data_IF_426778300884
#
_entry.id   IF_426778300884
#
_cell.length_a   1.000
_cell.length_b   1.000
_cell.length_c   1.000
_cell.angle_alpha   90.00
_cell.angle_beta   90.00
_cell.angle_gamma   90.00
#
_symmetry.space_group_name_H-M   'P 1'
#
loop_
_entity.id
_entity.type
_entity.pdbx_description
1 polymer ?
#
# COMPACT_ATOMS: atom_id res chain seq x y z
N UNK A 1 -10.06 -5.45 -12.10
CA UNK A 1 -9.82 -4.99 -13.01
C UNK A 1 -8.71 -3.79 -12.26
N UNK A 2 -7.29 -3.78 -12.01
CA UNK A 2 -6.50 -2.95 -11.59
C UNK A 2 -6.79 -1.56 -12.24
N UNK A 3 -7.84 -0.62 -11.35
CA UNK A 3 -7.97 0.92 -12.14
C UNK A 3 -6.89 1.54 -11.53
N UNK A 4 -5.69 1.30 -13.02
CA UNK A 4 -5.02 2.36 -13.48
C UNK A 4 -5.92 3.48 -13.48
N UNK A 5 -6.29 4.52 -13.02
CA UNK A 5 -6.60 5.86 -13.76
C UNK A 5 -5.16 6.23 -14.28
N UNK A 6 -5.70 6.70 -15.35
CA UNK A 6 -5.08 7.32 -16.37
C UNK A 6 -3.28 7.99 -16.44
N UNK A 7 -2.83 7.96 -15.32
CA UNK A 7 -1.37 7.61 -14.74
C UNK A 7 -0.25 6.57 -15.24
N UNK A 8 -0.97 5.40 -15.32
CA UNK A 8 -0.16 4.24 -16.49
C UNK A 8 0.17 4.52 -17.48
N UNK A 9 1.31 5.09 -18.23
CA UNK A 9 1.28 4.76 -19.15
C UNK A 9 2.83 4.01 -19.33
N UNK A 10 2.83 2.87 -19.60
CA UNK A 10 3.65 1.88 -19.70
C UNK A 10 5.01 2.55 -20.68
N UNK A 11 5.08 3.27 -21.58
CA UNK A 11 5.81 4.22 -21.85
C UNK A 11 6.43 4.94 -21.58
N UNK A 12 5.81 5.70 -20.49
CA UNK A 12 6.63 7.10 -19.53
C UNK A 12 7.23 5.69 -18.46
N UNK A 13 6.78 4.65 -17.64
CA UNK A 13 7.44 4.09 -16.90
C UNK A 13 8.85 3.14 -17.81
N UNK A 14 8.31 2.82 -18.71
CA UNK A 14 10.23 2.33 -19.39
C UNK A 14 11.21 3.95 -19.60
N UNK A 15 10.75 5.27 -19.90
CA UNK A 15 11.62 6.02 -19.64
C UNK A 15 11.77 6.16 -18.26
N UNK A 16 11.24 6.27 -17.11
CA UNK A 16 11.68 6.88 -16.28
C UNK A 16 12.88 5.15 -15.55
N UNK A 17 12.43 4.09 -15.95
CA UNK A 17 13.31 2.68 -15.83
C UNK A 17 14.75 2.97 -16.57
N UNK A 18 14.75 3.76 -17.69
CA UNK A 18 15.66 3.55 -18.23
C UNK A 18 16.59 4.85 -17.95
N UNK A 19 15.72 5.80 -17.37
CA UNK A 19 16.50 7.37 -16.98
C UNK A 19 17.01 6.44 -15.29
N UNK A 20 16.71 5.65 -14.77
CA UNK A 20 17.05 5.26 -13.64
C UNK A 20 18.38 4.24 -13.93
N UNK A 21 18.34 3.63 -15.29
CA UNK A 21 19.57 2.95 -15.35
C UNK A 21 20.76 3.90 -15.49
N UNK A 22 20.64 4.72 -16.91
CA UNK A 22 21.77 6.11 -16.88
C UNK A 22 21.95 6.70 -15.38
N UNK A 23 21.17 7.02 -15.23
CA UNK A 23 21.78 7.31 -14.11
C UNK A 23 22.43 6.75 -12.85
N UNK A 24 21.13 5.43 -12.47
CA UNK A 24 22.93 4.58 -11.58
C UNK A 24 24.29 3.86 -12.53
N UNK A 25 23.84 4.64 -13.77
CA UNK A 25 25.49 3.92 -14.34
C UNK A 25 26.56 5.35 -13.93
N UNK A 26 25.68 6.44 -14.08
CA UNK A 26 26.49 7.75 -14.08
C UNK A 26 27.25 7.82 -12.47
N UNK A 27 26.21 7.04 -11.47
CA UNK A 27 26.40 7.46 -10.09
C UNK A 27 27.35 6.49 -10.18
N UNK A 28 27.20 4.81 -10.58
CA UNK A 28 28.74 4.20 -10.65
C UNK A 28 30.11 4.82 -11.36
N UNK A 29 30.24 4.91 -11.94
CA UNK A 29 31.24 6.29 -12.81
C UNK A 29 31.56 7.45 -11.64
N UNK A 30 30.93 7.69 -11.04
CA UNK A 30 31.37 8.76 -9.70
C UNK A 30 31.59 8.27 -8.24
N UNK A 31 31.17 6.70 -8.38
CA UNK A 31 31.66 6.35 -6.52
C UNK A 31 33.07 5.70 -6.69
N UNK A 32 33.28 5.44 -8.37
CA UNK A 32 34.62 5.32 -8.43
C UNK A 32 35.96 6.49 -8.18
N UNK A 33 35.50 7.45 -8.14
CA UNK A 33 36.16 8.44 -7.97
C UNK A 33 36.20 9.28 -6.46
N UNK A 34 35.61 8.83 -5.58
CA UNK A 34 35.40 8.40 -4.16
C UNK A 34 34.39 9.65 -3.72
N UNK A 35 33.09 10.28 -4.41
CA UNK A 35 32.29 10.32 -4.42
C UNK A 35 31.28 9.97 -3.82
N UNK A 36 30.27 10.39 -3.06
CA UNK A 36 29.33 9.84 -2.15
C UNK A 36 28.69 10.17 -2.77
N UNK A 37 27.63 9.47 -3.52
CA UNK A 37 26.45 9.27 -3.96
C UNK A 37 25.08 8.88 -3.05
N UNK A 38 24.69 9.59 -2.26
CA UNK A 38 23.04 9.10 -1.55
C UNK A 38 22.24 7.87 -2.29
N UNK A 39 22.10 6.93 -1.67
CA UNK A 39 21.09 6.10 -2.35
C UNK A 39 19.94 6.64 -3.29
N UNK A 40 19.57 6.36 -4.37
CA UNK A 40 17.90 6.27 -4.71
C UNK A 40 17.17 5.31 -4.15
N UNK A 41 16.09 6.47 -3.10
CA UNK A 41 14.99 5.84 -2.68
C UNK A 41 13.76 6.17 -3.41
N UNK A 42 13.26 4.97 -3.43
CA UNK A 42 11.74 5.36 -4.77
C UNK A 42 10.70 4.95 -3.53
N UNK A 43 9.66 5.35 -2.90
CA UNK A 43 8.34 5.76 -1.97
C UNK A 43 6.98 5.56 -3.06
N UNK A 44 7.03 4.54 -2.42
CA UNK A 44 4.99 3.91 -3.28
C UNK A 44 4.23 3.89 -2.35
N UNK A 45 3.46 4.74 -2.38
CA UNK A 45 2.13 4.67 -1.70
C UNK A 45 1.34 3.42 -2.08
N UNK A 46 0.95 2.60 -1.12
CA UNK A 46 0.10 1.14 -1.17
C UNK A 46 -1.04 1.43 -0.38
N UNK A 47 -2.30 1.38 -1.17
CA UNK A 47 -4.01 1.65 -0.72
C UNK A 47 -4.81 0.72 -1.14
N UNK A 48 -5.46 0.11 0.10
CA UNK A 48 -6.13 -1.25 -0.34
C UNK A 48 -7.77 -0.43 -0.32
N UNK A 49 -8.84 -0.18 -0.88
CA UNK A 49 -9.78 0.23 -0.83
C UNK A 49 -10.93 -0.55 -0.62
N UNK A 50 -12.47 -0.36 0.22
CA UNK A 50 -13.20 -1.67 0.02
C UNK A 50 -14.10 -1.56 -1.00
N UNK A 51 -15.29 -2.20 -1.54
CA UNK A 51 -15.91 -2.55 -2.23
C UNK A 51 -16.44 -1.57 -2.79
N UNK A 52 -16.73 -0.87 -1.48
CA UNK A 52 -17.70 1.07 -2.54
C UNK A 52 -16.82 2.05 -2.47
N UNK A 53 -15.05 1.66 -2.29
CA UNK A 53 -14.59 3.14 -2.85
C UNK A 53 -14.93 3.64 -1.40
N UNK A 54 -15.38 3.46 0.00
CA UNK A 54 -15.82 4.57 1.27
C UNK A 54 -14.96 5.01 1.91
N UNK A 55 -13.57 3.62 2.00
CA UNK A 55 -12.67 3.80 3.04
C UNK A 55 -11.33 3.25 2.65
N UNK A 56 -10.48 3.62 3.16
CA UNK A 56 -8.65 2.97 2.61
C UNK A 56 -8.62 2.21 4.00
N UNK A 57 -8.71 0.64 3.86
CA UNK A 57 -8.68 0.00 4.85
C UNK A 57 -7.16 -0.29 5.26
N UNK A 58 -6.06 -0.26 4.36
CA UNK A 58 -4.97 -0.26 4.12
C UNK A 58 -4.62 0.89 3.40
N UNK A 59 -3.30 1.56 4.02
CA UNK A 59 -2.39 2.62 4.16
C UNK A 59 -1.11 2.11 4.04
N UNK A 60 0.12 2.52 3.36
CA UNK A 60 1.10 1.88 3.60
C UNK A 60 2.06 2.72 2.44
N UNK A 61 3.56 2.67 2.90
CA UNK A 61 4.32 2.91 2.03
C UNK A 61 5.28 2.24 1.97
N UNK A 62 5.81 1.86 1.16
CA UNK A 62 7.13 0.83 0.60
C UNK A 62 8.34 1.50 0.08
N UNK A 63 9.40 1.71 0.68
CA UNK A 63 9.95 2.25 0.30
C UNK A 63 11.50 1.44 -0.04
N UNK A 64 11.68 1.61 -0.90
CA UNK A 64 12.82 0.90 -2.10
C UNK A 64 13.99 1.85 -1.92
N UNK A 65 15.08 1.09 -1.42
CA UNK A 65 16.57 1.69 -1.56
C UNK A 65 17.85 1.06 -2.62
N UNK A 66 17.34 1.24 -3.96
CA UNK A 66 18.10 0.72 -4.43
C UNK A 66 19.51 0.30 -4.78
N UNK A 67 20.43 1.14 -3.95
CA UNK A 67 22.28 0.32 -3.68
C UNK A 67 22.11 -0.71 -2.96
N UNK A 68 20.83 -1.15 -2.23
CA UNK A 68 21.31 -2.38 -1.00
C UNK A 68 20.07 -3.19 -1.67
N UNK A 69 18.97 -3.03 -2.43
CA UNK A 69 18.01 -4.02 -2.69
C UNK A 69 16.78 -3.44 -1.74
N UNK A 70 17.07 -2.99 -0.30
CA UNK A 70 16.15 -2.99 0.53
C UNK A 70 15.18 -2.37 0.49
N UNK A 71 13.74 -3.32 1.12
CA UNK A 71 12.57 -2.73 1.24
C UNK A 71 11.87 -2.49 2.96
N UNK A 72 11.41 -1.31 3.23
CA UNK A 72 11.40 -0.75 4.17
C UNK A 72 9.56 -0.60 4.07
N UNK A 73 8.97 -1.37 4.56
CA UNK A 73 7.45 -0.75 4.91
C UNK A 73 7.31 -0.21 5.99
N UNK A 74 5.95 0.90 5.75
CA UNK A 74 5.36 2.11 6.67
C UNK A 74 4.35 1.89 7.00
N UNK A 75 3.02 1.12 7.80
CA UNK A 75 1.85 1.22 7.53
C UNK A 75 1.22 2.86 8.29
N UNK A 76 0.38 2.83 8.09
CA UNK A 76 -0.26 4.50 8.74
C UNK A 76 -1.46 3.70 9.71
N UNK A 77 -1.60 3.55 10.42
CA UNK A 77 -3.43 3.37 11.19
C UNK A 77 -4.19 4.12 10.25
N UNK A 78 -5.30 3.45 10.25
CA UNK A 78 -6.43 4.26 9.65
C UNK A 78 -7.23 4.76 10.32
N UNK A 79 -6.62 4.92 11.67
CA UNK A 79 -7.36 5.78 12.64
C UNK A 79 -6.70 6.90 12.94
N UNK A 80 -5.16 7.21 12.23
CA UNK A 80 -4.37 8.55 12.18
C UNK A 80 -5.28 9.78 12.27
N UNK A 81 -5.00 10.43 13.27
CA UNK A 81 -5.51 11.86 12.74
C UNK A 81 -5.03 12.76 11.94
N UNK A 82 -5.99 13.26 11.04
CA UNK A 82 -4.90 14.40 9.97
C UNK A 82 -5.47 15.65 10.26
N UNK A 83 -5.23 16.57 10.17
CA UNK A 83 -5.50 18.17 10.76
C UNK A 83 -4.94 18.75 9.25
N UNK A 84 -6.30 19.36 8.76
CA UNK A 84 -5.82 20.10 7.83
C UNK A 84 -5.87 21.95 7.89
N UNK A 85 -5.47 22.85 8.08
CA UNK A 85 -5.26 23.80 7.98
C UNK A 85 -4.54 24.88 6.53
N UNK A 86 -4.32 26.51 6.89
CA UNK A 86 -4.10 26.55 5.80
C UNK A 86 -4.13 26.54 4.55
N UNK A 87 -3.44 26.29 3.48
CA UNK A 87 -3.38 26.10 2.26
C UNK A 87 -3.80 24.76 2.04
N UNK A 88 -3.36 23.59 2.68
CA UNK A 88 -4.15 21.95 2.78
C UNK A 88 -5.33 22.04 2.74
N UNK A 89 -5.85 22.87 4.09
CA UNK A 89 -7.38 23.38 3.49
C UNK A 89 -7.84 23.78 2.70
N UNK A 90 -7.36 25.09 2.06
CA UNK A 90 -8.43 25.48 1.06
C UNK A 90 -8.20 24.12 0.08
N UNK A 91 -7.34 23.98 -0.37
CA UNK A 91 -6.82 23.21 -1.61
C UNK A 91 -7.96 21.60 -1.46
N UNK A 92 -7.66 21.22 -0.08
CA UNK A 92 -8.94 19.94 0.26
C UNK A 92 -9.93 20.38 -0.03
N UNK A 93 -11.06 21.70 0.22
CA UNK A 93 -12.43 22.11 -0.13
C UNK A 93 -12.48 22.81 -1.18
N UNK A 94 -11.42 22.82 -2.44
CA UNK A 94 -11.98 22.86 -3.59
C UNK A 94 -12.25 21.51 -4.11
N UNK A 95 -11.55 20.56 -3.66
CA UNK A 95 -11.91 19.30 -4.14
C UNK A 95 -13.50 19.25 -3.81
N UNK A 96 -13.57 19.02 -2.17
CA UNK A 96 -15.42 18.83 -1.43
C UNK A 96 -15.20 19.78 -0.44
N UNK A 97 -16.15 20.96 -1.15
CA UNK A 97 -16.35 22.25 0.01
C UNK A 97 -16.99 21.58 1.33
N UNK A 98 -17.60 20.34 1.40
CA UNK A 98 -18.04 20.21 2.65
C UNK A 98 -17.05 18.94 3.74
N UNK A 99 -15.81 19.05 3.29
CA UNK A 99 -14.64 18.45 3.85
C UNK A 99 -14.17 18.86 5.15
N UNK A 100 -14.41 18.18 6.18
CA UNK A 100 -14.02 18.92 7.67
C UNK A 100 -12.73 19.60 7.43
N UNK A 101 -12.40 19.95 8.26
CA UNK A 101 -10.79 20.04 8.88
C UNK A 101 -9.82 19.16 9.70
N UNK A 102 -10.41 18.52 9.96
CA UNK A 102 -9.71 17.01 10.61
C UNK A 102 -10.54 15.86 10.16
N UNK A 103 -10.10 14.67 10.14
CA UNK A 103 -10.38 13.71 9.77
C UNK A 103 -9.94 12.33 10.23
N UNK A 104 -10.41 10.89 9.87
CA UNK A 104 -9.41 10.19 9.86
C UNK A 104 -8.58 9.84 8.72
N UNK A 105 -7.03 8.96 8.43
CA UNK A 105 -6.88 8.78 7.65
C UNK A 105 -7.43 8.19 6.42
N UNK A 106 -8.09 7.02 7.11
CA UNK A 106 -9.31 6.01 6.11
C UNK A 106 -10.00 6.71 5.55
N UNK A 107 -10.34 7.97 6.14
CA UNK A 107 -11.85 9.10 5.45
C UNK A 107 -10.88 9.80 4.23
N UNK A 108 -9.94 10.05 4.14
CA UNK A 108 -9.42 11.17 2.91
C UNK A 108 -9.79 11.20 1.59
N UNK A 109 -9.15 9.68 1.39
CA UNK A 109 -9.79 9.47 -0.06
C UNK A 109 -11.37 9.04 -0.61
N UNK A 110 -12.63 8.56 0.71
CA UNK A 110 -13.73 9.02 0.39
C UNK A 110 -14.23 10.53 0.25
N UNK A 111 -13.75 11.42 0.98
CA UNK A 111 -13.92 13.03 0.58
C UNK A 111 -13.02 13.53 -0.57
N UNK A 112 -12.65 12.84 -1.57
CA UNK A 112 -11.26 13.26 -2.47
C UNK A 112 -11.67 12.33 -3.77
N UNK A 113 -12.18 11.54 -3.60
CA UNK A 113 -12.57 10.50 -4.47
C UNK A 113 -12.83 10.96 -6.02
N UNK A 114 -13.42 12.00 -6.33
CA UNK A 114 -13.66 13.16 -7.26
C UNK A 114 -12.18 13.95 -8.03
N UNK A 115 -11.21 13.69 -7.51
CA UNK A 115 -9.88 14.80 -8.03
C UNK A 115 -8.84 12.81 -7.77
N UNK A 116 -9.47 11.91 -7.79
CA UNK A 116 -8.38 10.43 -7.45
C UNK A 116 -7.66 10.67 -6.58
N UNK A 117 -6.08 9.56 -6.44
CA UNK A 117 -5.60 9.60 -5.37
C UNK A 117 -4.80 10.53 -4.67
N UNK A 118 -4.40 11.46 -5.91
CA UNK A 118 -3.68 12.28 -5.48
C UNK A 118 -3.75 13.34 -3.86
N UNK A 119 -4.91 13.76 -3.42
CA UNK A 119 -5.21 14.42 -2.81
C UNK A 119 -4.77 13.44 -1.25
N UNK A 120 -5.03 12.08 -1.06
CA UNK A 120 -4.70 11.07 -0.26
C UNK A 120 -3.13 10.73 -0.29
N UNK A 121 -2.54 10.58 -1.55
CA UNK A 121 -0.83 10.90 -1.76
C UNK A 121 -0.42 12.43 -0.98
N UNK A 122 -0.67 13.36 -1.28
CA UNK A 122 -0.05 14.46 -0.94
C UNK A 122 -0.39 14.84 0.65
N UNK A 123 -1.44 14.20 1.04
CA UNK A 123 -2.30 14.02 2.82
C UNK A 123 -0.60 13.22 2.90
N UNK A 124 -0.34 12.14 2.46
CA UNK A 124 0.72 11.31 3.07
C UNK A 124 1.60 11.50 2.97
N UNK A 125 2.35 12.39 1.92
CA UNK A 125 3.46 12.86 1.87
C UNK A 125 3.92 14.17 2.82
N UNK A 126 2.88 15.45 3.10
CA UNK A 126 2.37 15.65 4.53
C UNK A 126 2.75 15.22 5.85
N UNK A 127 2.11 14.33 6.45
CA UNK A 127 2.23 13.51 7.18
C UNK A 127 3.48 13.03 7.45
N UNK A 128 3.71 12.67 6.56
CA UNK A 128 5.55 11.63 7.05
C UNK A 128 7.00 12.66 6.70
N UNK A 129 6.80 13.89 5.98
CA UNK A 129 8.05 14.74 5.62
C UNK A 129 8.51 14.46 4.49
N UNK A 130 7.81 13.51 3.58
CA UNK A 130 8.37 12.33 2.01
C UNK A 130 7.83 12.93 1.29
N UNK A 131 8.54 12.91 0.13
CA UNK A 131 8.07 12.18 -1.01
C UNK A 131 7.38 10.55 -1.61
N UNK A 132 6.40 11.27 -2.07
CA UNK A 132 6.26 9.64 -3.19
C UNK A 132 5.78 9.53 -4.67
N UNK A 133 6.51 8.95 -5.15
CA UNK A 133 6.91 8.73 -6.56
C UNK A 133 6.45 8.16 -7.23
N UNK A 134 5.64 7.03 -6.67
CA UNK A 134 4.08 6.05 -6.73
C UNK A 134 3.27 5.63 -6.27
N UNK A 135 2.09 5.45 -6.86
CA UNK A 135 1.25 5.16 -5.95
C UNK A 135 0.48 3.55 -6.57
N UNK A 136 0.16 2.90 -5.52
CA UNK A 136 -0.79 1.05 -5.78
C UNK A 136 -2.12 1.41 -5.16
N UNK A 137 -3.38 1.75 -6.05
CA UNK A 137 -4.50 1.58 -5.30
C UNK A 137 -5.05 -0.13 -5.78
N UNK A 138 -5.58 -0.70 -4.90
CA UNK A 138 -6.14 -1.86 -4.96
C UNK A 138 -7.38 -1.87 -4.46
N UNK A 139 -8.08 -2.45 -4.92
CA UNK A 139 -9.77 -3.00 -4.59
C UNK A 139 -9.25 -4.65 -3.71
N UNK A 140 -10.30 -5.26 -3.32
CA UNK A 140 -10.43 -6.64 -2.69
C UNK A 140 -10.16 -7.81 -4.33
N UNK A 141 -10.95 -7.49 -5.17
CA UNK A 141 -11.05 -8.39 -6.30
C UNK A 141 -9.31 -8.39 -7.13
N UNK A 142 -9.33 -6.94 -7.29
CA UNK A 142 -8.05 -6.71 -7.69
C UNK A 142 -6.92 -7.54 -6.89
N UNK A 143 -7.25 -7.77 -5.78
CA UNK A 143 -6.28 -7.94 -4.64
C UNK A 143 -6.27 -9.33 -4.80
N UNK A 144 -7.06 -10.61 -4.95
CA UNK A 144 -7.51 -11.76 -4.96
C UNK A 144 -7.05 -12.31 -6.45
N UNK A 145 -7.15 -11.20 -7.54
CA UNK A 145 -7.00 -11.84 -9.04
C UNK A 145 -4.92 -11.59 -8.86
N UNK A 146 -4.72 -10.25 -8.16
CA UNK A 146 -2.99 -10.39 -8.31
C UNK A 146 -2.40 -11.83 -7.50
N UNK A 147 -3.22 -12.09 -6.44
CA UNK A 147 -2.34 -13.46 -5.50
C UNK A 147 -2.36 -14.24 -6.85
N UNK A 148 -3.66 -14.64 -7.04
CA UNK A 148 -4.09 -16.30 -7.85
C UNK A 148 -3.53 -16.02 -9.17
N UNK A 149 -2.75 -15.04 -9.97
CA UNK A 149 -1.67 -14.36 -11.08
C UNK A 149 -0.55 -15.14 -10.46
N UNK A 150 -0.19 -14.90 -9.60
CA UNK A 150 1.27 -15.17 -8.96
C UNK A 150 1.47 -17.00 -8.74
N UNK A 151 -0.04 -17.52 -8.46
CA UNK A 151 0.03 -18.77 -8.30
C UNK A 151 -0.26 -19.26 -6.44
N UNK A 152 -0.66 -18.27 -5.96
CA UNK A 152 -1.14 -18.05 -4.70
C UNK A 152 0.28 -17.56 -3.79
N UNK A 153 0.38 -17.26 -2.58
CA UNK A 153 1.54 -16.61 -1.45
C UNK A 153 1.84 -18.03 -0.64
N UNK A 154 2.63 -18.21 -0.35
CA UNK A 154 3.50 -19.43 0.85
C UNK A 154 3.20 -18.45 2.20
N UNK A 155 2.39 -18.53 3.07
CA UNK A 155 2.63 -17.79 4.26
C UNK A 155 2.20 -18.84 5.74
N UNK A 156 3.02 -18.39 6.33
CA UNK A 156 2.99 -19.05 8.00
C UNK A 156 1.85 -18.39 9.03
N UNK A 157 0.46 -18.99 8.62
CA UNK A 157 -0.66 -18.55 9.40
C UNK A 157 -0.54 -18.78 10.99
N UNK A 158 -0.78 -17.83 11.68
CA UNK A 158 -0.76 -17.16 12.81
C UNK A 158 -1.31 -18.95 13.86
N UNK A 159 -0.39 -19.23 15.21
CA UNK A 159 -1.22 -20.14 15.68
C UNK A 159 -2.70 -20.47 16.45
N UNK A 160 -3.41 -21.72 16.09
CA UNK A 160 -4.70 -21.51 16.66
C UNK A 160 -5.69 -20.90 15.31
N UNK A 161 -4.63 -21.22 13.72
CA UNK A 161 -5.76 -20.65 12.81
C UNK A 161 -6.68 -19.20 12.59
N UNK A 162 -7.56 -19.30 11.65
CA UNK A 162 -8.12 -18.03 11.55
C UNK A 162 -9.50 -18.67 11.06
N UNK A 163 -10.54 -18.53 12.17
CA UNK A 163 -11.87 -18.95 11.91
C UNK A 163 -12.39 -17.48 12.05
N UNK A 164 -13.56 -17.04 10.77
CA UNK A 164 -13.87 -16.05 10.87
C UNK A 164 -15.25 -15.88 10.09
N UNK A 165 -16.67 -15.71 10.15
CA UNK A 165 -18.15 -15.66 9.32
C UNK A 165 -18.99 -14.46 9.51
N UNK A 166 -18.23 -13.58 8.02
CA UNK A 166 -19.40 -12.79 8.10
C UNK A 166 -20.31 -12.57 7.15
N UNK A 167 -21.80 -12.85 6.66
CA UNK A 167 -22.21 -13.15 5.54
C UNK A 167 -22.68 -11.87 5.05
N UNK A 168 -22.83 -10.79 6.00
CA UNK A 168 -22.76 -9.23 5.63
C UNK A 168 -21.68 -8.43 4.63
N UNK A 169 -20.52 -9.16 4.64
CA UNK A 169 -19.46 -9.11 3.60
C UNK A 169 -19.08 -10.09 2.65
N UNK A 170 -20.00 -10.81 2.69
CA UNK A 170 -19.18 -12.10 1.76
C UNK A 170 -17.93 -12.96 2.68
N UNK A 171 -17.61 -12.57 3.78
CA UNK A 171 -16.53 -12.83 4.77
C UNK A 171 -16.31 -14.08 5.09
N UNK A 172 -16.18 -15.54 4.44
CA UNK A 172 -15.64 -16.52 5.46
C UNK A 172 -14.35 -17.32 5.32
N UNK A 173 -13.40 -17.38 6.65
CA UNK A 173 -12.66 -17.65 6.94
C UNK A 173 -12.22 -18.98 7.42
N UNK A 174 -11.71 -19.53 7.18
CA UNK A 174 -11.27 -20.96 7.65
C UNK A 174 -10.11 -21.22 7.53
N UNK A 175 -8.76 -21.11 8.12
CA UNK A 175 -7.44 -21.19 7.62
C UNK A 175 -6.59 -22.03 9.07
N UNK A 176 -6.27 -22.72 8.80
CA UNK A 176 -5.32 -23.66 9.80
C UNK A 176 -4.02 -22.89 9.80
N UNK A 177 -3.52 -23.44 10.78
CA UNK A 177 -2.43 -23.28 11.57
C UNK A 177 -0.96 -23.20 10.64
N UNK A 178 0.09 -22.60 10.54
CA UNK A 178 1.55 -23.19 9.90
C UNK A 178 1.22 -22.96 8.51
N UNK A 179 2.42 -23.27 7.73
CA UNK A 179 3.65 -22.82 6.54
C UNK A 179 2.16 -23.65 5.87
N UNK A 180 1.74 -22.54 4.58
CA UNK A 180 0.63 -22.73 3.57
C UNK A 180 0.39 -22.28 2.42
N UNK A 181 0.26 -22.97 1.67
CA UNK A 181 0.10 -22.04 -0.35
C UNK A 181 -1.21 -21.21 0.52
N UNK A 182 -1.67 -20.31 0.37
CA UNK A 182 -2.88 -19.25 0.01
C UNK A 182 -2.98 -18.90 -1.14
N UNK A 183 -4.69 -19.35 -1.92
CA UNK A 183 -5.17 -18.90 -3.07
C UNK A 183 -5.46 -16.88 -2.61
N UNK A 184 -5.80 -16.40 -3.52
CA UNK A 184 -6.27 -14.92 -3.57
C UNK A 184 -7.60 -14.95 -2.65
N UNK A 185 -8.12 -16.12 -2.35
CA UNK A 185 -9.51 -15.84 -1.63
C UNK A 185 -9.15 -16.29 -0.23
N UNK A 186 -7.55 -16.58 -0.06
CA UNK A 186 -7.30 -17.29 1.54
C UNK A 186 -6.81 -16.11 2.13
N UNK A 187 -6.08 -15.93 1.08
CA UNK A 187 -5.05 -14.51 0.83
C UNK A 187 -6.02 -13.43 1.62
N UNK A 188 -7.08 -12.88 0.67
CA UNK A 188 -7.98 -12.19 1.16
C UNK A 188 -8.83 -12.01 2.75
N UNK A 189 -9.32 -13.48 2.83
CA UNK A 189 -9.40 -13.90 4.69
C UNK A 189 -8.24 -13.63 5.55
N UNK A 190 -7.22 -14.05 5.30
CA UNK A 190 -5.73 -13.59 6.01
C UNK A 190 -5.32 -12.06 6.05
N UNK A 191 -5.83 -11.09 5.57
CA UNK A 191 -5.50 -9.86 5.39
C UNK A 191 -6.39 -8.88 5.67
N UNK A 192 -7.55 -9.22 5.72
CA UNK A 192 -9.27 -8.60 6.64
C UNK A 192 -9.77 -9.56 8.05
N UNK A 193 -8.38 -10.39 7.80
CA UNK A 193 -9.49 -11.25 9.31
C UNK A 193 -8.24 -10.18 10.48
N UNK A 194 -9.50 -9.95 11.73
CA UNK A 194 -9.06 -8.93 12.89
C UNK A 194 -10.01 -9.34 14.16
N UNK A 195 -11.20 -10.25 14.01
CA UNK A 195 -11.75 -9.80 15.20
C UNK A 195 -11.13 -10.48 16.39
N UNK A 196 -10.58 -12.09 15.58
CA UNK A 196 -10.23 -12.98 17.01
C UNK A 196 -8.43 -12.72 17.09
N UNK A 197 -8.01 -11.43 16.84
CA UNK A 197 -6.41 -10.91 17.27
C UNK A 197 -6.67 -10.50 18.86
N UNK A 198 -5.49 -11.07 19.64
CA UNK A 198 -5.92 -10.37 20.82
C UNK A 198 -4.91 -8.97 20.89
N UNK A 199 -4.54 -8.09 19.79
CA UNK A 199 -4.62 -6.79 19.91
C UNK A 199 -5.61 -6.41 18.47
N UNK A 200 -5.82 -7.07 17.97
CA UNK A 200 -7.00 -6.68 16.65
C UNK A 200 -6.57 -6.33 15.62
N UNK A 201 -6.71 -4.43 15.19
CA UNK A 201 -6.18 -3.89 14.52
C UNK A 201 -4.32 -4.03 14.25
N UNK A 202 -3.85 -3.63 15.59
CA UNK A 202 -2.53 -3.82 15.29
C UNK A 202 -2.29 -5.00 14.88
N UNK A 203 -2.42 -5.95 15.22
CA UNK A 203 -1.80 -7.13 14.69
C UNK A 203 -2.71 -7.66 13.16
N UNK A 204 -3.61 -7.21 12.80
CA UNK A 204 -4.17 -6.93 11.27
C UNK A 204 -2.96 -6.33 10.45
N UNK A 205 -2.41 -5.11 11.20
CA UNK A 205 -1.13 -4.47 10.71
C UNK A 205 -0.36 -4.96 10.26
N UNK A 206 0.39 -5.83 11.37
CA UNK A 206 1.23 -6.55 11.33
C UNK A 206 1.56 -7.59 10.54
N UNK A 207 -0.06 -8.27 10.54
CA UNK A 207 -0.30 -9.61 9.20
C UNK A 207 -0.07 -8.95 7.99
N UNK A 208 -0.66 -8.00 7.61
CA UNK A 208 -0.86 -7.42 6.36
C UNK A 208 1.24 -7.11 5.98
N UNK A 209 1.37 -6.34 6.55
CA UNK A 209 2.48 -6.19 6.29
C UNK A 209 3.91 -7.20 6.24
N UNK A 210 3.66 -8.45 7.16
CA UNK A 210 4.07 -9.66 6.60
C UNK A 210 3.78 -10.06 5.21
N UNK A 211 2.31 -10.34 5.13
CA UNK A 211 1.81 -10.61 3.71
C UNK A 211 2.57 -9.82 2.48
N UNK A 212 2.74 -8.77 2.75
CA UNK A 212 3.51 -7.74 1.43
C UNK A 212 4.74 -8.64 1.59
N UNK A 213 5.68 -8.37 2.41
CA UNK A 213 6.85 -8.56 2.47
C UNK A 213 7.29 -10.51 1.75
N UNK A 214 6.30 -11.32 1.91
CA UNK A 214 6.21 -12.52 1.16
C UNK A 214 6.02 -12.33 0.14
N UNK A 215 4.92 -11.82 -0.21
CA UNK A 215 4.39 -11.54 -1.56
C UNK A 215 5.44 -10.84 -2.40
N UNK A 216 6.42 -9.63 -1.68
CA UNK A 216 7.55 -9.49 -2.65
C UNK A 216 8.43 -10.20 -2.51
N UNK A 217 8.75 -11.16 -1.70
CA UNK A 217 10.34 -12.32 -2.04
C UNK A 217 9.62 -12.97 -2.64
N UNK A 218 8.43 -13.77 -2.54
CA UNK A 218 8.41 -14.69 -3.77
C UNK A 218 7.80 -14.27 -4.56
N UNK A 219 7.43 -12.88 -5.59
CA UNK A 219 7.24 -12.71 -6.69
C UNK A 219 8.81 -11.88 -7.64
N UNK A 220 9.61 -11.51 -6.63
CA UNK A 220 10.76 -11.64 -7.47
C UNK A 220 11.98 -12.61 -7.07
N UNK A 221 11.82 -13.18 -6.43
CA UNK A 221 12.82 -14.46 -6.55
C UNK A 221 12.05 -16.27 -7.50
#
# INVERSE_FOLDING_TARGET
FLGAEKSYDPTKQRDATLISEKELKQQTEQTSNGIFTPPIRTNILITGVDKEESLTDVLMVASFISTTGEINLLSIPRDTYISYKGEDLTALRKVNRGAPSYMKANSVYAYTKSAGIEPLKTTVENLLGIKIDYYVKVDLDAFVSIVDAVGGIYFDVPKGGLKYSDPTQDLYINLKEGYQLLDGKAAEGLVRFRKGYNRQDLQRVEVQQQFIKEFITQVLN
#
